data_IF_396557384978
#
_entry.id   IF_396557384978
#
_cell.length_a   1.000
_cell.length_b   1.000
_cell.length_c   1.000
_cell.angle_alpha   90.00
_cell.angle_beta   90.00
_cell.angle_gamma   90.00
#
_symmetry.space_group_name_H-M   'P 1'
#
loop_
_entity.id
_entity.type
_entity.pdbx_description
1 polymer ?
#
# COMPACT_ATOMS: atom_id res chain seq x y z
N UNK A 1 7.02 35.16 -6.54
CA UNK A 1 7.15 33.61 -6.38
C UNK A 1 8.09 33.41 -4.79
N UNK A 2 7.08 33.22 -4.01
CA UNK A 2 7.87 33.13 -2.34
C UNK A 2 8.34 31.15 -3.08
N UNK A 3 9.64 31.27 -2.42
CA UNK A 3 10.15 30.06 -2.47
C UNK A 3 9.48 28.96 -1.75
N UNK A 4 8.86 29.27 -0.60
CA UNK A 4 8.02 28.51 0.62
C UNK A 4 6.73 27.64 -0.88
N UNK A 5 6.01 28.83 -1.86
CA UNK A 5 4.97 27.96 -2.39
C UNK A 5 5.02 27.21 -3.14
N UNK A 6 6.18 26.93 -3.82
CA UNK A 6 6.82 26.25 -4.57
C UNK A 6 7.23 24.28 -3.77
N UNK A 7 7.46 24.59 -2.09
CA UNK A 7 7.44 23.69 -1.31
C UNK A 7 6.08 23.16 -0.68
N UNK A 8 5.10 23.67 -0.92
CA UNK A 8 3.97 23.37 -0.11
C UNK A 8 3.12 22.63 -1.21
N UNK A 9 3.51 22.47 -2.27
CA UNK A 9 2.63 21.51 -3.63
C UNK A 9 2.80 20.06 -3.38
N UNK A 10 1.21 19.87 -3.51
CA UNK A 10 1.30 18.32 -3.39
C UNK A 10 2.01 17.57 -4.25
N UNK A 11 2.50 16.49 -3.76
CA UNK A 11 3.77 15.59 -3.91
C UNK A 11 5.41 16.22 -3.39
N UNK A 12 5.44 17.42 -2.81
CA UNK A 12 6.59 17.66 -2.72
C UNK A 12 6.85 17.10 -1.86
N UNK A 13 8.77 15.95 -1.84
CA UNK A 13 9.10 15.50 -0.67
C UNK A 13 10.16 16.10 -0.80
N UNK A 14 10.40 16.07 0.73
CA UNK A 14 11.96 16.82 0.55
C UNK A 14 12.00 17.01 2.69
N UNK A 15 12.55 17.75 3.10
CA UNK A 15 13.15 18.02 4.14
C UNK A 15 12.53 19.34 4.64
N UNK A 16 11.15 19.50 5.47
CA UNK A 16 10.64 20.78 6.10
C UNK A 16 11.15 20.98 7.76
N UNK A 17 11.43 22.24 7.76
CA UNK A 17 11.41 22.99 9.00
C UNK A 17 10.49 23.67 9.44
N UNK A 18 9.81 23.21 11.29
CA UNK A 18 8.70 23.60 11.67
C UNK A 18 8.93 23.85 12.84
N UNK A 19 8.50 24.64 13.52
CA UNK A 19 8.08 25.64 14.84
C UNK A 19 7.15 25.15 15.48
N UNK A 20 7.30 24.45 16.66
CA UNK A 20 6.08 23.70 17.41
C UNK A 20 5.40 25.37 17.83
N UNK A 21 3.99 25.54 17.64
CA UNK A 21 3.05 26.46 18.16
C UNK A 21 2.11 25.73 19.13
N UNK A 22 1.56 26.54 20.16
CA UNK A 22 0.42 26.19 21.16
C UNK A 22 -0.65 24.85 20.33
N UNK A 23 -1.27 25.54 19.55
CA UNK A 23 -2.49 25.04 18.56
C UNK A 23 -2.00 24.68 16.79
N UNK A 24 -0.57 24.86 16.35
CA UNK A 24 -0.39 24.55 14.90
C UNK A 24 1.51 24.80 15.22
N UNK A 25 1.66 23.80 13.97
CA UNK A 25 3.13 23.96 13.26
C UNK A 25 3.46 25.13 12.61
N UNK A 26 4.58 25.95 12.05
CA UNK A 26 4.79 26.81 11.40
C UNK A 26 5.66 26.38 10.79
N UNK A 27 5.74 26.64 9.26
CA UNK A 27 6.51 25.86 8.38
C UNK A 27 7.57 27.12 8.19
N UNK A 28 8.88 27.04 8.45
CA UNK A 28 9.78 28.02 8.39
C UNK A 28 10.67 27.48 7.14
N UNK A 29 11.02 26.13 6.51
CA UNK A 29 11.76 26.70 5.76
C UNK A 29 11.48 24.67 5.10
N UNK A 30 11.96 24.66 3.75
CA UNK A 30 11.84 23.44 2.69
C UNK A 30 13.25 23.06 1.99
N UNK A 31 13.62 21.83 1.98
CA UNK A 31 14.61 21.77 0.98
C UNK A 31 14.29 20.26 0.72
N UNK A 32 13.63 20.74 -0.88
CA UNK A 32 12.49 19.41 -2.05
C UNK A 32 13.76 19.11 -2.02
N UNK A 33 13.25 17.60 -2.11
CA UNK A 33 14.53 16.54 -3.14
C UNK A 33 13.85 16.31 -4.40
N UNK A 34 12.48 15.68 -4.06
CA UNK A 34 11.54 15.81 -5.37
C UNK A 34 10.56 16.22 -5.62
N UNK A 35 9.96 16.55 -6.62
CA UNK A 35 8.32 17.14 -6.79
C UNK A 35 7.30 16.78 -7.60
N UNK A 36 7.94 15.68 -7.81
CA UNK A 36 7.48 14.19 -8.83
C UNK A 36 6.38 15.01 -9.78
N UNK A 37 6.77 16.21 -10.44
CA UNK A 37 6.19 16.91 -11.30
C UNK A 37 5.51 16.22 -12.57
N UNK A 38 5.82 15.15 -12.66
CA UNK A 38 4.92 14.03 -13.99
C UNK A 38 3.58 13.92 -13.02
N UNK A 39 3.42 13.59 -11.54
CA UNK A 39 2.29 12.70 -11.54
C UNK A 39 1.21 14.13 -11.58
N UNK A 40 1.00 15.28 -11.42
CA UNK A 40 0.22 16.08 -11.40
C UNK A 40 0.08 16.73 -12.83
N UNK A 41 0.59 16.37 -13.92
CA UNK A 41 0.26 16.60 -15.57
C UNK A 41 -0.65 15.40 -15.72
N UNK A 42 -0.60 14.34 -15.64
CA UNK A 42 -1.30 12.62 -15.55
C UNK A 42 -2.28 12.37 -15.00
N UNK A 43 -3.98 12.49 -15.44
CA UNK A 43 -4.93 12.25 -14.62
C UNK A 43 -4.84 11.85 -13.83
N UNK A 44 -4.57 10.39 -14.23
CA UNK A 44 -4.51 9.47 -14.09
C UNK A 44 -3.79 9.09 -12.47
N UNK A 45 -2.52 9.29 -12.93
CA UNK A 45 -1.34 8.88 -11.99
C UNK A 45 -1.40 10.63 -11.25
N UNK A 46 -2.08 11.52 -10.74
CA UNK A 46 -2.84 12.23 -10.38
C UNK A 46 -3.82 11.66 -8.99
N UNK A 47 -4.70 10.85 -9.63
CA UNK A 47 -5.62 9.89 -9.33
C UNK A 47 -4.89 9.06 -7.97
N UNK A 48 -4.32 8.01 -8.54
CA UNK A 48 -3.91 7.27 -8.27
C UNK A 48 -2.61 8.02 -6.76
N UNK A 49 -1.76 9.10 -7.27
CA UNK A 49 -0.81 9.64 -6.22
C UNK A 49 -1.72 10.15 -5.16
N UNK A 50 -2.93 10.83 -5.49
CA UNK A 50 -3.81 11.75 -4.46
C UNK A 50 -4.13 10.62 -3.29
N UNK A 51 -4.61 9.17 -3.85
CA UNK A 51 -4.85 8.03 -3.09
C UNK A 51 -4.08 7.93 -2.23
N UNK A 52 -3.07 7.67 -2.30
CA UNK A 52 -1.98 6.60 -1.70
C UNK A 52 -1.85 7.88 -0.98
N UNK A 53 -1.73 9.00 -0.85
CA UNK A 53 -1.49 10.25 0.13
C UNK A 53 -2.31 10.22 1.34
N UNK A 54 -3.82 10.58 0.59
CA UNK A 54 -4.75 10.28 1.55
C UNK A 54 -4.80 8.88 2.83
N UNK A 55 -4.20 7.92 2.19
CA UNK A 55 -4.10 6.53 2.70
C UNK A 55 -3.16 6.81 3.73
N UNK A 56 -1.89 6.91 3.22
CA UNK A 56 -0.91 6.80 4.24
C UNK A 56 -0.82 8.34 5.01
N UNK A 57 -1.94 9.32 5.00
CA UNK A 57 -2.33 10.33 5.76
C UNK A 57 -3.22 9.70 6.97
N UNK A 58 -3.87 8.66 6.92
CA UNK A 58 -5.07 8.44 7.35
C UNK A 58 -4.15 6.84 8.33
N UNK A 59 -3.01 6.39 7.91
CA UNK A 59 -2.54 5.34 9.06
C UNK A 59 -1.30 6.07 9.52
N UNK A 60 -0.80 7.75 9.25
CA UNK A 60 0.25 8.22 10.10
C UNK A 60 -0.38 8.93 11.08
N UNK A 61 0.68 8.63 12.33
CA UNK A 61 0.04 8.83 13.43
C UNK A 61 0.99 10.37 13.88
N UNK A 62 1.01 11.13 14.47
CA UNK A 62 1.53 12.37 15.36
C UNK A 62 2.42 11.61 16.52
N UNK A 63 3.59 12.21 16.17
CA UNK A 63 4.49 11.68 17.25
C UNK A 63 5.06 10.36 17.20
N UNK A 64 4.64 9.15 16.46
CA UNK A 64 5.45 8.09 16.07
C UNK A 64 6.11 8.19 14.69
N UNK A 65 6.86 6.88 14.44
CA UNK A 65 8.47 6.74 13.48
C UNK A 65 7.47 6.47 12.54
N UNK A 66 7.23 7.02 11.78
CA UNK A 66 6.56 6.75 10.43
C UNK A 66 7.82 6.12 8.76
N UNK A 67 8.63 6.28 9.65
CA UNK A 67 9.52 6.20 8.21
C UNK A 67 9.42 5.14 7.40
N UNK A 68 8.94 4.06 7.52
CA UNK A 68 8.58 2.97 7.25
C UNK A 68 7.33 3.02 5.97
N UNK A 69 6.41 3.95 6.17
CA UNK A 69 5.66 3.96 5.70
C UNK A 69 5.44 5.49 4.27
N UNK A 70 6.48 6.30 5.09
CA UNK A 70 7.23 7.07 4.27
C UNK A 70 7.88 6.54 3.08
N UNK A 71 9.11 5.43 3.40
CA UNK A 71 9.49 5.16 2.66
C UNK A 71 8.97 4.23 1.68
N UNK A 72 7.91 3.76 1.76
CA UNK A 72 6.96 3.07 1.04
C UNK A 72 6.47 3.64 -0.07
N UNK A 73 5.33 5.03 0.76
CA UNK A 73 4.94 6.03 0.19
C UNK A 73 5.64 6.55 -1.05
N UNK A 74 6.92 7.35 -1.07
CA UNK A 74 7.95 7.42 -1.62
C UNK A 74 8.51 6.45 -2.93
N UNK A 75 8.44 5.16 -2.76
CA UNK A 75 8.87 3.82 -3.21
C UNK A 75 7.61 3.96 -4.24
N UNK A 76 6.37 4.22 -3.77
CA UNK A 76 5.11 3.77 -4.49
C UNK A 76 4.82 5.08 -5.90
N UNK A 77 5.23 5.98 -5.28
CA UNK A 77 5.03 7.55 -6.42
C UNK A 77 6.18 7.55 -7.41
N UNK A 78 7.43 7.10 -6.70
CA UNK A 78 8.30 6.60 -8.07
C UNK A 78 8.04 6.08 -8.81
N UNK A 79 7.22 4.48 -8.70
CA UNK A 79 7.12 3.87 -9.76
C UNK A 79 5.88 4.35 -10.47
N UNK A 80 5.16 4.77 -9.88
CA UNK A 80 3.46 5.79 -10.55
C UNK A 80 4.28 6.34 -11.82
N UNK A 81 5.69 7.29 -11.63
CA UNK A 81 6.09 8.07 -12.26
C UNK A 81 6.43 7.59 -13.64
N UNK A 82 7.17 5.85 -13.54
CA UNK A 82 7.57 5.32 -14.52
C UNK A 82 6.97 4.30 -15.44
N UNK A 83 5.92 4.04 -15.60
CA UNK A 83 4.76 2.91 -16.03
C UNK A 83 5.33 1.68 -16.47
N UNK A 84 5.65 1.43 -15.67
CA UNK A 84 6.47 -0.54 -15.94
C UNK A 84 5.79 -1.33 -15.10
N UNK A 85 4.99 -0.98 -14.41
CA UNK A 85 3.72 -2.00 -13.18
C UNK A 85 2.48 -1.12 -13.93
N UNK A 86 1.69 -1.50 -13.73
CA UNK A 86 0.23 -1.84 -13.98
C UNK A 86 -0.48 -0.98 -12.69
N UNK A 87 -1.07 0.11 -13.25
CA UNK A 87 -1.63 1.26 -11.99
C UNK A 87 -2.11 0.42 -10.65
N UNK A 88 -2.99 -0.42 -11.36
CA UNK A 88 -4.07 -0.98 -10.66
C UNK A 88 -3.41 -2.39 -9.34
N UNK A 89 -2.28 -3.06 -10.01
CA UNK A 89 -1.02 -3.59 -9.21
C UNK A 89 -0.21 -2.86 -8.24
N UNK A 90 0.13 -1.78 -8.61
CA UNK A 90 0.80 -0.46 -7.68
C UNK A 90 -0.02 -0.20 -6.55
N UNK A 91 -1.73 -0.02 -6.94
CA UNK A 91 -2.63 -0.33 -5.42
C UNK A 91 -2.46 -1.07 -4.97
N UNK A 92 -2.82 -2.52 -5.32
CA UNK A 92 -2.92 -3.30 -4.34
C UNK A 92 -1.68 -3.77 -3.67
N UNK A 93 -0.37 -3.50 -4.40
CA UNK A 93 0.70 -3.89 -3.41
C UNK A 93 1.29 -2.12 -2.46
N UNK A 94 0.58 -0.91 -2.52
CA UNK A 94 0.61 -0.46 -1.30
C UNK A 94 -0.45 -0.73 -0.53
N UNK A 95 -1.55 -0.77 -0.50
CA UNK A 95 -2.65 -1.21 -0.15
C UNK A 95 -1.94 -2.50 0.97
N UNK A 96 -1.80 -3.22 0.67
CA UNK A 96 -1.20 -4.60 1.57
C UNK A 96 -0.27 -4.15 1.88
N UNK A 97 0.85 -3.55 1.53
CA UNK A 97 1.89 -3.00 2.28
C UNK A 97 1.69 -1.96 3.23
N UNK A 98 0.95 -1.16 3.06
CA UNK A 98 0.49 -0.04 4.53
C UNK A 98 -0.15 -0.81 5.15
N UNK A 99 -0.66 -1.96 5.34
CA UNK A 99 -1.31 -2.95 6.46
C UNK A 99 -0.36 -3.65 7.18
N UNK A 100 0.42 -4.50 6.87
CA UNK A 100 2.09 -5.00 6.99
C UNK A 100 2.62 -3.46 8.04
N UNK A 101 2.75 -2.52 7.45
CA UNK A 101 3.70 -1.86 8.30
C UNK A 101 2.51 -0.99 9.32
N UNK A 102 1.22 -1.20 9.34
CA UNK A 102 0.65 -1.02 10.48
C UNK A 102 0.57 -2.31 11.47
N UNK A 103 0.60 -3.47 11.49
CA UNK A 103 0.63 -4.90 12.17
C UNK A 103 -0.83 -5.37 11.63
N UNK A 104 -1.88 -4.93 10.17
CA UNK A 104 -3.13 -5.16 10.23
C UNK A 104 -3.24 -6.36 8.86
N UNK A 105 -2.20 -6.39 8.36
CA UNK A 105 -2.42 -7.45 7.01
C UNK A 105 -2.88 -8.92 8.04
N UNK A 106 -3.50 -9.37 6.62
CA UNK A 106 -4.40 -10.55 6.58
C UNK A 106 -3.43 -11.67 7.07
N UNK A 107 -3.86 -12.87 7.11
CA UNK A 107 -2.91 -14.29 7.81
C UNK A 107 -2.74 -14.75 6.43
N UNK A 108 -1.28 -15.18 6.06
CA UNK A 108 -1.23 -15.47 4.18
C UNK A 108 -0.52 -16.86 4.52
N UNK A 109 -0.21 -17.31 5.68
CA UNK A 109 0.79 -18.41 5.14
C UNK A 109 0.16 -19.81 5.96
N UNK A 110 -1.09 -19.67 6.72
CA UNK A 110 -1.40 -20.54 7.56
C UNK A 110 -3.04 -20.73 7.24
N UNK A 111 -3.73 -21.10 7.16
CA UNK A 111 -5.89 -21.45 7.29
C UNK A 111 -6.02 -21.17 8.79
N UNK A 112 -6.36 -19.92 8.65
CA UNK A 112 -6.62 -19.29 9.95
C UNK A 112 -7.96 -19.85 10.99
N UNK A 113 -8.40 -21.08 10.78
CA UNK A 113 -9.08 -22.25 11.58
C UNK A 113 -8.45 -23.08 12.01
N UNK A 114 -7.35 -23.46 11.03
CA UNK A 114 -7.14 -25.14 11.55
C UNK A 114 -5.64 -25.33 11.86
N UNK A 115 -4.74 -24.03 11.11
CA UNK A 115 -3.40 -23.69 11.09
C UNK A 115 -2.96 -24.49 10.17
N UNK A 116 -3.45 -24.81 8.98
CA UNK A 116 -2.62 -25.88 8.10
C UNK A 116 -2.34 -25.08 7.07
N UNK A 117 -0.84 -25.40 6.96
CA UNK A 117 -0.14 -25.09 5.50
C UNK A 117 -0.51 -25.44 3.71
N UNK A 118 -1.16 -26.51 3.65
CA UNK A 118 -1.67 -27.07 2.90
C UNK A 118 -3.07 -26.74 2.30
N UNK A 119 -3.48 -26.96 1.29
CA UNK A 119 -4.88 -26.42 0.62
C UNK A 119 -5.28 -25.33 0.62
N UNK A 120 -4.62 -23.77 0.69
CA UNK A 120 -4.78 -22.53 0.73
C UNK A 120 -5.32 -22.05 -0.34
N UNK A 121 -6.36 -22.35 -0.67
CA UNK A 121 -7.14 -21.99 -1.93
C UNK A 121 -8.02 -21.27 -1.98
N UNK A 122 -8.48 -20.71 -0.52
CA UNK A 122 -9.28 -19.54 -0.64
C UNK A 122 -8.98 -18.24 0.62
N UNK A 123 -9.98 -17.47 0.26
CA UNK A 123 -9.54 -16.22 0.98
C UNK A 123 -10.99 -15.76 1.83
N UNK A 124 -10.93 -15.73 3.20
CA UNK A 124 -11.88 -14.73 3.68
C UNK A 124 -12.08 -13.39 4.59
N UNK A 125 -12.82 -12.23 3.90
CA UNK A 125 -12.66 -11.04 4.61
C UNK A 125 -13.05 -11.20 5.83
N UNK A 126 -13.95 -12.10 6.01
CA UNK A 126 -14.72 -11.58 7.89
C UNK A 126 -13.36 -12.67 8.65
N UNK A 127 -12.46 -13.06 8.03
CA UNK A 127 -11.80 -14.20 9.24
C UNK A 127 -9.98 -13.24 9.12
N UNK A 128 -10.49 -12.31 7.68
CA UNK A 128 -8.91 -11.57 7.46
C UNK A 128 -7.67 -12.46 7.26
N UNK A 129 -8.04 -13.50 6.21
CA UNK A 129 -7.37 -14.74 6.09
C UNK A 129 -7.13 -15.60 4.97
N UNK A 130 -6.55 -16.51 4.90
CA UNK A 130 -6.71 -17.65 4.24
C UNK A 130 -6.89 -19.18 4.83
N UNK A 131 -7.90 -19.74 4.32
CA UNK A 131 -8.41 -20.68 4.37
C UNK A 131 -8.28 -21.85 3.82
N UNK A 132 -8.37 -23.44 4.08
CA UNK A 132 -7.80 -24.24 3.22
C UNK A 132 -8.91 -24.80 3.12
N UNK A 133 -9.13 -25.65 1.92
CA UNK A 133 -10.08 -26.71 1.50
C UNK A 133 -11.23 -26.95 2.28
N UNK A 134 -10.84 -27.69 3.56
CA UNK A 134 -11.49 -28.49 4.59
C UNK A 134 -12.46 -27.47 5.54
N UNK A 135 -11.57 -26.30 5.69
CA UNK A 135 -12.08 -25.13 6.53
C UNK A 135 -13.34 -24.32 5.79
N UNK A 136 -13.46 -24.11 4.33
CA UNK A 136 -14.45 -23.81 3.47
C UNK A 136 -15.58 -23.33 4.28
N UNK A 137 -16.49 -24.16 4.86
CA UNK A 137 -17.78 -24.07 5.69
C UNK A 137 -17.63 -23.29 6.68
N UNK A 138 -17.22 -22.63 7.04
CA UNK A 138 -16.48 -22.08 8.37
C UNK A 138 -15.80 -20.67 8.33
N UNK A 139 -15.72 -19.87 7.04
CA UNK A 139 -14.80 -19.26 6.60
C UNK A 139 -15.58 -17.80 6.31
N UNK A 140 -17.66 -18.12 6.64
CA UNK A 140 -18.28 -16.88 5.75
C UNK A 140 -18.28 -16.64 4.19
N UNK A 141 -18.07 -15.42 4.07
CA UNK A 141 -17.56 -14.93 2.78
C UNK A 141 -16.68 -15.02 2.12
N UNK A 142 -16.53 -16.18 1.54
CA UNK A 142 -15.19 -16.81 0.84
C UNK A 142 -15.07 -16.59 -0.82
N UNK A 143 -13.67 -16.11 -0.76
CA UNK A 143 -13.36 -15.78 -2.30
C UNK A 143 -12.78 -17.17 -2.62
N UNK A 144 -12.17 -16.94 -4.48
CA UNK A 144 -10.95 -18.38 -4.27
C UNK A 144 -10.24 -17.54 -4.56
N UNK A 145 -8.88 -18.65 -4.31
CA UNK A 145 -7.34 -17.57 -3.75
C UNK A 145 -6.35 -18.85 -4.91
N UNK A 146 -6.06 -17.99 -6.28
CA UNK A 146 -5.16 -19.32 -6.73
C UNK A 146 -4.03 -19.24 -5.90
N UNK A 147 -2.96 -20.21 -6.49
CA UNK A 147 -2.01 -19.99 -5.59
C UNK A 147 -0.70 -19.50 -6.07
N UNK A 148 -1.09 -18.44 -7.76
CA UNK A 148 -0.53 -17.17 -8.07
C UNK A 148 -0.49 -16.14 -6.99
N UNK A 149 -1.82 -16.23 -6.85
CA UNK A 149 -2.50 -14.99 -6.30
C UNK A 149 -1.58 -15.26 -4.66
N UNK A 150 -1.88 -16.18 -4.29
CA UNK A 150 -1.73 -16.51 -3.14
C UNK A 150 0.39 -16.49 -2.88
N UNK A 151 0.59 -16.42 -3.59
CA UNK A 151 2.40 -16.36 -3.51
C UNK A 151 2.54 -14.53 -3.80
N UNK A 152 1.35 -14.08 -4.86
CA UNK A 152 1.82 -12.73 -4.47
C UNK A 152 1.30 -11.83 -3.16
N UNK A 153 0.42 -12.28 -2.73
CA UNK A 153 0.26 -11.46 -1.50
C UNK A 153 1.13 -11.99 -0.41
N UNK A 154 1.77 -13.39 0.02
CA UNK A 154 3.11 -13.55 1.00
C UNK A 154 4.37 -12.92 0.39
N UNK A 155 4.54 -12.51 -0.94
CA UNK A 155 6.05 -12.23 -1.84
C UNK A 155 5.90 -10.50 -0.71
N UNK A 156 4.33 -10.35 -1.49
CA UNK A 156 4.54 -8.79 -0.95
C UNK A 156 4.53 -8.58 0.85
N UNK A 157 3.45 -9.26 1.24
CA UNK A 157 3.88 -9.29 2.80
C UNK A 157 5.45 -9.45 3.37
N UNK A 158 6.30 -10.18 2.78
CA UNK A 158 7.60 -10.43 3.36
C UNK A 158 8.65 -9.82 2.86
N UNK A 159 8.56 -9.31 2.10
CA UNK A 159 9.31 -8.73 0.29
C UNK A 159 9.71 -7.23 1.27
N UNK A 160 11.28 -6.54 1.27
CA UNK A 160 11.74 -5.23 1.41
C UNK A 160 10.88 -4.60 0.51
N UNK A 161 10.95 -3.36 0.99
CA UNK A 161 10.07 -2.26 0.15
C UNK A 161 10.61 -2.06 -1.15
N UNK A 162 11.99 -2.07 -0.84
CA UNK A 162 13.02 -2.17 -2.54
C UNK A 162 12.65 -2.88 -3.27
N UNK A 163 11.93 -3.91 -3.32
CA UNK A 163 11.42 -5.31 -4.31
C UNK A 163 10.49 -5.60 -4.40
N UNK A 164 9.40 -4.22 -3.47
CA UNK A 164 7.69 -4.87 -3.56
C UNK A 164 7.30 -4.79 -5.36
N UNK A 165 8.22 -3.54 -6.17
CA UNK A 165 7.22 -3.28 -7.18
C UNK A 165 8.30 -4.13 -8.59
N UNK A 166 8.87 -4.97 -8.41
CA UNK A 166 10.22 -5.98 -9.23
C UNK A 166 9.23 -6.70 -9.87
N UNK A 167 8.12 -7.03 -9.81
CA UNK A 167 7.11 -8.53 -10.57
C UNK A 167 6.08 -8.01 -10.98
N UNK A 168 5.52 -8.54 -11.77
CA UNK A 168 4.38 -8.45 -12.68
C UNK A 168 3.30 -9.44 -12.25
N UNK A 169 1.88 -9.76 -12.57
CA UNK A 169 1.00 -10.69 -12.48
C UNK A 169 0.16 -10.92 -13.73
N UNK A 170 0.15 -11.77 -13.62
CA UNK A 170 -1.08 -12.10 -15.42
C UNK A 170 -2.74 -11.07 -14.77
N UNK A 171 -3.47 -10.99 -16.25
CA UNK A 171 -4.66 -9.86 -15.40
C UNK A 171 -5.35 -10.37 -14.81
N UNK A 172 -6.06 -12.03 -14.55
CA UNK A 172 -6.52 -12.86 -13.74
C UNK A 172 -5.95 -12.97 -12.17
N UNK A 173 -4.57 -13.19 -12.30
CA UNK A 173 -4.28 -12.81 -11.11
C UNK A 173 -4.45 -11.59 -10.10
N UNK A 174 -4.38 -10.29 -10.90
CA UNK A 174 -4.48 -9.37 -10.94
C UNK A 174 -5.73 -9.04 -10.38
N UNK A 175 -7.08 -9.26 -11.07
CA UNK A 175 -8.39 -9.05 -10.83
C UNK A 175 -9.07 -9.93 -8.96
N UNK A 176 -8.41 -11.14 -9.31
CA UNK A 176 -7.87 -11.87 -7.82
C UNK A 176 -7.77 -10.65 -6.65
N UNK A 177 -6.52 -10.23 -6.83
CA UNK A 177 -5.57 -9.35 -5.84
C UNK A 177 -6.73 -8.51 -5.46
N UNK A 178 -7.41 -7.59 -6.57
CA UNK A 178 -8.09 -6.72 -6.41
C UNK A 178 -9.22 -6.77 -5.48
N UNK A 179 -10.00 -7.73 -5.63
CA UNK A 179 -11.10 -8.75 -4.94
C UNK A 179 -10.50 -8.94 -3.77
N UNK A 180 -10.18 -9.38 -3.42
CA UNK A 180 -9.35 -9.53 -2.00
C UNK A 180 -9.23 -8.28 -1.21
N UNK A 181 -8.31 -7.22 -1.74
CA UNK A 181 -8.21 -5.78 -1.31
C UNK A 181 -9.64 -5.34 -1.01
N UNK A 182 -10.46 -5.11 -2.26
CA UNK A 182 -11.71 -4.86 -2.15
C UNK A 182 -12.90 -5.41 -0.61
N UNK A 183 -12.58 -6.43 -0.43
CA UNK A 183 -13.21 -7.27 0.66
C UNK A 183 -12.16 -6.80 1.80
N UNK A 184 -11.35 -6.39 1.99
CA UNK A 184 -10.27 -6.98 3.16
C UNK A 184 -10.33 -5.36 4.06
N UNK A 185 -10.26 -3.86 2.97
CA UNK A 185 -10.63 -2.54 3.30
C UNK A 185 -12.13 -2.45 3.52
#
# INVERSE_FOLDING_TARGET
YSPMLASTQLFAFGTFRVIEGRNAYTLTGAEITNYFEIIPRDPMKACYGSYFLEMAGYYARENNNEVELLKLLYQTLRILCRDVVPYPLIRVIFELRTFVVNGEYPEAFHCVICGSEEGLNHFSPVRSGILCDRCLAEGGTVLPLSPSALYAIQYIITSPIERLYTFNVSPEVLHELQKIMEGYI
#
